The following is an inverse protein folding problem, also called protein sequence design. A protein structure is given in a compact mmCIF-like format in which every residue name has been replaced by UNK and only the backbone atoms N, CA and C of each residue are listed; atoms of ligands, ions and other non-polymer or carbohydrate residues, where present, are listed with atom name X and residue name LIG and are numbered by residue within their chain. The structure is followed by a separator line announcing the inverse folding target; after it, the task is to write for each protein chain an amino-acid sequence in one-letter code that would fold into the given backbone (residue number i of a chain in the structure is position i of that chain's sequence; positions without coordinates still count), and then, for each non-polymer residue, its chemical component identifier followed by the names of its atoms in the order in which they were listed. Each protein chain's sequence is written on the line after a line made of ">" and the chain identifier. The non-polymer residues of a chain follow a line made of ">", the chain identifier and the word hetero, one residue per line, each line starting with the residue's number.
data_IF_777241028529
#
_entry.id   IF_777241028529
#
_cell.length_a   1.000
_cell.length_b   1.000
_cell.length_c   1.000
_cell.angle_alpha   90.00
_cell.angle_beta   90.00
_cell.angle_gamma   90.00
#
_symmetry.space_group_name_H-M   'P 1'
#
loop_
_entity.id
_entity.type
_entity.pdbx_description
1 polymer ?
#
# COMPACT_ATOMS: atom_id res chain seq x y z
N UNK A 1 -4.25 -12.98 21.77
CA UNK A 1 -2.59 -13.00 21.38
C UNK A 1 -1.99 -12.04 20.62
N UNK A 2 -1.07 -11.12 21.51
CA UNK A 2 -0.57 -9.61 20.59
C UNK A 2 1.01 -9.78 20.68
N UNK A 3 1.88 -10.92 19.93
CA UNK A 3 2.98 -10.87 20.34
C UNK A 3 3.84 -10.04 19.31
N UNK A 4 4.34 -9.19 19.83
CA UNK A 4 5.41 -8.13 19.47
C UNK A 4 6.84 -8.97 18.26
N UNK A 5 6.97 -7.62 17.68
CA UNK A 5 8.49 -7.32 17.93
C UNK A 5 9.39 -5.95 17.34
N UNK A 6 9.56 -5.17 18.15
CA UNK A 6 10.85 -4.56 17.77
C UNK A 6 11.90 -4.43 16.55
N UNK A 7 12.01 -3.48 15.82
CA UNK A 7 13.58 -2.60 15.51
C UNK A 7 13.15 -1.52 15.10
N UNK A 8 13.84 -0.48 15.27
CA UNK A 8 14.85 0.78 14.96
C UNK A 8 15.31 0.71 13.81
N UNK A 9 14.28 1.67 12.80
CA UNK A 9 15.36 1.78 11.16
C UNK A 9 13.95 2.61 10.81
N UNK A 10 14.56 4.25 10.45
CA UNK A 10 13.68 5.05 10.06
C UNK A 10 12.40 4.52 9.89
N UNK A 11 11.30 5.25 10.56
CA UNK A 11 10.06 4.64 10.05
C UNK A 11 9.44 4.36 8.81
N UNK A 12 9.72 3.32 8.31
CA UNK A 12 9.42 2.46 7.18
C UNK A 12 7.80 2.86 7.27
N UNK A 13 7.24 3.70 7.35
CA UNK A 13 5.52 4.04 7.09
C UNK A 13 5.16 2.76 6.37
N UNK A 14 4.31 2.22 6.59
CA UNK A 14 3.77 0.29 5.47
C UNK A 14 3.37 1.38 4.29
N UNK A 15 3.58 1.58 3.48
CA UNK A 15 2.36 2.06 2.31
C UNK A 15 0.67 1.81 2.77
N UNK A 16 0.45 1.03 2.83
CA UNK A 16 -0.97 1.04 3.59
C UNK A 16 -0.96 2.25 4.41
N UNK A 17 -0.35 2.84 5.22
CA UNK A 17 -0.91 4.18 5.27
C UNK A 17 -0.67 5.36 5.21
N UNK A 18 -0.01 4.98 4.18
CA UNK A 18 -0.03 6.82 3.04
C UNK A 18 -1.16 6.68 2.21
N UNK A 19 -1.84 5.79 1.67
CA UNK A 19 -2.81 5.82 1.04
C UNK A 19 -3.60 4.84 1.18
N UNK A 20 -4.60 4.99 2.21
CA UNK A 20 -5.35 3.75 2.63
C UNK A 20 -6.51 3.75 1.54
N UNK A 21 -6.78 5.01 1.17
CA UNK A 21 -7.86 4.45 -0.13
C UNK A 21 -7.64 3.68 -1.31
N UNK A 22 -6.25 4.24 -1.98
CA UNK A 22 -5.77 3.50 -2.86
C UNK A 22 -5.12 2.33 -2.67
N UNK A 23 -5.04 1.63 -1.28
CA UNK A 23 -4.57 0.65 -0.89
C UNK A 23 -6.02 -0.42 -0.81
N UNK A 24 -7.06 0.08 -0.52
CA UNK A 24 -8.38 -0.65 -0.44
C UNK A 24 -9.36 -0.62 -1.16
N UNK A 25 -9.39 0.48 -2.44
CA UNK A 25 -9.75 -0.17 -3.87
C UNK A 25 -8.52 -1.40 -4.41
N UNK A 26 -7.46 -1.08 -4.52
CA UNK A 26 -6.94 -1.99 -4.67
C UNK A 26 -6.82 -3.69 -4.57
N UNK A 27 -6.97 -3.60 -3.32
CA UNK A 27 -7.35 -5.66 -2.29
C UNK A 27 -8.76 -5.72 -3.13
N UNK A 28 -9.83 -4.39 -2.97
CA UNK A 28 -10.87 -5.05 -2.93
C UNK A 28 -11.10 -5.06 -4.59
N UNK A 29 -9.94 -4.60 -5.57
CA UNK A 29 -10.75 -4.78 -7.06
C UNK A 29 -9.41 -6.25 -7.52
N UNK A 30 -8.34 -6.55 -6.48
CA UNK A 30 -7.72 -7.57 -6.73
C UNK A 30 -8.48 -9.20 -6.27
N UNK A 31 -9.72 -8.80 -5.14
CA UNK A 31 -10.43 -10.10 -5.15
C UNK A 31 -11.85 -9.86 -5.99
N UNK A 32 -12.55 -8.84 -6.61
CA UNK A 32 -13.15 -8.88 -7.73
C UNK A 32 -12.97 -9.54 -8.76
N UNK A 33 -11.89 -8.43 -9.51
CA UNK A 33 -11.36 -8.53 -10.46
C UNK A 33 -10.16 -9.06 -10.80
N UNK A 34 -9.12 -9.33 -9.82
CA UNK A 34 -7.77 -9.52 -10.54
C UNK A 34 -6.97 -9.06 -10.43
N UNK A 35 -5.78 -9.34 -10.09
CA UNK A 35 -4.40 -8.35 -10.18
C UNK A 35 -4.08 -7.69 -11.60
N UNK A 36 -5.13 -8.68 -12.77
CA UNK A 36 -4.90 -8.16 -13.97
C UNK A 36 -5.52 -6.58 -14.49
N UNK A 37 -6.75 -6.50 -13.91
CA UNK A 37 -7.62 -5.33 -14.27
C UNK A 37 -7.37 -4.15 -13.25
N UNK A 38 -6.53 -4.61 -12.08
CA UNK A 38 -6.49 -3.67 -11.37
C UNK A 38 -5.15 -3.05 -11.50
N UNK A 39 -4.04 -3.14 -12.21
CA UNK A 39 -2.67 -2.52 -12.62
C UNK A 39 -3.44 -0.62 -12.68
N UNK A 40 -4.56 -0.27 -12.81
CA UNK A 40 -4.11 1.44 -12.59
C UNK A 40 -4.55 1.53 -11.09
N UNK A 41 -4.81 1.07 -10.41
CA UNK A 41 -5.24 1.11 -8.80
C UNK A 41 -3.79 1.03 -8.21
N UNK A 42 -2.90 0.25 -8.69
CA UNK A 42 -1.58 -0.12 -8.30
C UNK A 42 -0.49 0.92 -8.98
N UNK A 43 -0.62 0.93 -9.81
CA UNK A 43 0.07 2.45 -10.33
C UNK A 43 -0.31 4.04 -9.28
N UNK A 44 -1.83 3.88 -9.13
CA UNK A 44 -2.19 5.43 -8.72
C UNK A 44 -1.68 5.05 -6.53
N UNK A 45 -1.87 3.46 -6.51
CA UNK A 45 -1.09 3.62 -5.15
C UNK A 45 0.40 3.64 -5.30
N UNK A 46 0.96 3.90 -6.15
CA UNK A 46 2.19 3.55 -6.45
C UNK A 46 3.25 5.11 -6.63
N UNK A 47 1.70 6.19 -7.22
CA UNK A 47 2.15 7.46 -7.54
C UNK A 47 1.95 8.20 -5.89
N UNK A 48 0.87 7.94 -5.10
CA UNK A 48 0.55 8.41 -4.00
C UNK A 48 1.71 8.09 -3.08
N UNK A 49 2.18 6.88 -3.57
CA UNK A 49 3.91 7.00 -2.33
C UNK A 49 5.11 7.25 -2.77
N UNK A 50 4.73 7.64 -3.66
CA UNK A 50 6.34 8.61 -4.58
C UNK A 50 5.85 10.17 -3.93
N UNK A 51 4.76 10.29 -3.55
CA UNK A 51 4.41 12.18 -3.99
C UNK A 51 4.47 11.90 -1.97
N UNK A 52 4.08 10.85 -1.34
CA UNK A 52 5.18 10.80 0.08
C UNK A 52 6.37 10.33 0.25
N UNK A 53 7.35 10.30 -0.66
CA UNK A 53 8.60 10.27 -0.67
C UNK A 53 8.64 8.82 -0.20
N UNK A 54 8.03 7.58 -0.63
CA UNK A 54 8.15 6.09 -0.61
C UNK A 54 8.75 5.97 -1.91
N UNK A 55 10.16 5.75 -1.64
CA UNK A 55 10.69 4.54 -3.14
C UNK A 55 10.26 3.33 -3.02
N UNK A 56 9.15 3.03 -4.20
CA UNK A 56 8.41 1.75 -4.41
C UNK A 56 8.88 1.35 -6.05
#
# INVERSE_FOLDING_TARGET
>A
MDDKKSKETPKKLRPCCACPETKKARDQCMIEKGEADCQDLIEAHKDCLRQHGFKV
#
